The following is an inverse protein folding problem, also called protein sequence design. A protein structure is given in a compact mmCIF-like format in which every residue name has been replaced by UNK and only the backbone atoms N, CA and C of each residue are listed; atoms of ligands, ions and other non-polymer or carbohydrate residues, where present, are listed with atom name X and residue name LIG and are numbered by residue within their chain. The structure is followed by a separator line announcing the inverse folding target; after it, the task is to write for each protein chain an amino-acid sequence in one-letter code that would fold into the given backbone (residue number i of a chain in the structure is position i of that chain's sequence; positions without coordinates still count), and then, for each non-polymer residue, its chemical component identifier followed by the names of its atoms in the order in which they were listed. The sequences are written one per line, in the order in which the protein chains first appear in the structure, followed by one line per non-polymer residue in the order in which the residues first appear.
data_IF_775931125231
#
_entry.id   IF_775931125231
#
_cell.length_a   1.000
_cell.length_b   1.000
_cell.length_c   1.000
_cell.angle_alpha   90.00
_cell.angle_beta   90.00
_cell.angle_gamma   90.00
#
_symmetry.space_group_name_H-M   'P 1'
#
loop_
_entity.id
_entity.type
_entity.pdbx_description
1 polymer ?
#
# COMPACT_ATOMS: atom_id res chain seq x y z
N UNK A 1 -4.77 1.35 -11.47
CA UNK A 1 -3.74 1.28 -12.21
C UNK A 1 -2.87 2.58 -12.41
N UNK A 2 -3.79 3.38 -12.50
CA UNK A 2 -3.07 4.71 -13.31
C UNK A 2 -2.81 6.13 -12.28
N UNK A 3 -3.51 5.96 -10.69
CA UNK A 3 -2.89 6.32 -9.95
C UNK A 3 -1.92 6.01 -9.30
N UNK A 4 -1.53 5.08 -8.89
CA UNK A 4 0.05 4.02 -8.39
C UNK A 4 1.02 4.80 -9.41
N UNK A 5 1.23 4.84 -10.37
CA UNK A 5 2.11 5.52 -11.84
C UNK A 5 2.26 7.20 -11.46
N UNK A 6 0.87 7.53 -11.08
CA UNK A 6 0.89 9.26 -11.02
C UNK A 6 1.62 9.41 -9.67
N UNK A 7 1.81 8.86 -8.65
CA UNK A 7 1.90 9.31 -7.36
C UNK A 7 3.56 8.61 -7.33
N UNK A 8 4.07 7.86 -7.82
CA UNK A 8 5.60 7.00 -8.13
C UNK A 8 6.26 8.03 -9.14
N UNK A 9 5.53 8.83 -10.27
CA UNK A 9 6.00 9.48 -10.71
C UNK A 9 6.68 11.00 -9.45
N UNK A 10 5.71 11.60 -9.20
CA UNK A 10 5.91 12.53 -7.93
C UNK A 10 7.11 12.07 -7.41
N UNK A 11 7.78 11.24 -7.20
CA UNK A 11 9.09 11.17 -6.72
C UNK A 11 10.29 10.84 -7.03
N UNK A 12 10.25 10.85 -8.25
CA UNK A 12 11.25 10.60 -9.14
C UNK A 12 11.95 11.73 -9.89
N UNK A 13 13.45 11.38 -9.66
CA UNK A 13 14.16 12.78 -10.28
C UNK A 13 15.50 12.34 -10.86
N UNK A 14 15.66 13.21 -11.60
CA UNK A 14 16.86 12.45 -12.78
C UNK A 14 17.65 13.57 -12.78
N UNK A 15 18.90 13.07 -12.56
CA UNK A 15 20.08 13.88 -12.82
C UNK A 15 21.17 13.58 -13.81
N UNK A 16 21.59 14.68 -14.80
CA UNK A 16 22.11 14.80 -15.46
C UNK A 16 23.13 14.24 -16.26
N UNK A 17 23.39 13.22 -16.84
CA UNK A 17 24.30 12.32 -17.51
C UNK A 17 24.88 12.65 -18.73
N UNK A 18 24.09 11.35 -19.92
CA UNK A 18 24.53 11.86 -21.21
C UNK A 18 23.10 12.27 -21.63
N UNK A 19 22.12 12.72 -20.84
CA UNK A 19 21.16 12.88 -21.40
C UNK A 19 19.97 13.07 -22.05
N UNK A 20 20.02 11.27 -21.95
CA UNK A 20 19.00 10.48 -22.69
C UNK A 20 17.53 10.88 -22.33
N UNK A 21 17.62 11.65 -21.00
CA UNK A 21 15.93 11.94 -20.15
C UNK A 21 15.15 12.96 -21.39
N UNK A 22 13.69 12.93 -21.17
CA UNK A 22 12.96 13.59 -21.82
C UNK A 22 13.19 15.23 -21.50
N UNK A 23 13.52 16.42 -22.61
CA UNK A 23 13.31 17.12 -22.02
C UNK A 23 12.41 18.21 -21.35
N UNK A 24 11.37 17.58 -21.96
CA UNK A 24 9.91 18.10 -21.45
C UNK A 24 9.18 17.50 -20.25
N UNK A 25 9.04 16.16 -20.51
CA UNK A 25 8.40 15.20 -19.34
C UNK A 25 8.57 14.80 -18.21
N UNK A 26 10.27 14.90 -18.09
CA UNK A 26 11.18 13.96 -17.28
C UNK A 26 11.64 14.99 -16.37
N UNK A 27 11.29 14.94 -14.93
CA UNK A 27 11.62 15.53 -13.99
C UNK A 27 13.05 15.52 -13.58
N UNK A 28 13.90 16.47 -14.19
CA UNK A 28 15.47 16.65 -14.13
C UNK A 28 15.59 17.98 -13.62
N UNK A 29 14.53 19.20 -13.68
CA UNK A 29 15.16 20.56 -13.42
C UNK A 29 14.20 20.25 -11.82
N UNK A 30 15.04 21.23 -10.85
CA UNK A 30 14.86 21.05 -9.22
C UNK A 30 13.59 21.61 -9.53
N UNK A 31 12.60 22.95 -9.76
CA UNK A 31 11.30 23.06 -10.14
C UNK A 31 10.23 22.97 -10.57
N UNK A 32 10.67 21.82 -11.31
CA UNK A 32 9.12 20.67 -11.49
C UNK A 32 9.99 20.43 -12.99
N UNK A 33 8.61 19.50 -13.51
CA UNK A 33 8.62 19.10 -15.11
C UNK A 33 8.39 20.29 -16.04
N UNK A 34 9.35 20.57 -16.64
CA UNK A 34 9.11 21.27 -17.51
C UNK A 34 7.74 22.15 -18.93
N UNK A 35 7.07 20.53 -18.93
CA UNK A 35 6.03 21.14 -19.62
C UNK A 35 5.02 21.68 -18.68
N UNK A 36 4.78 21.60 -17.61
CA UNK A 36 4.06 22.06 -16.43
C UNK A 36 4.42 23.11 -16.05
N UNK A 37 5.56 24.39 -16.03
CA UNK A 37 6.04 25.11 -16.05
C UNK A 37 6.02 25.78 -17.14
N UNK A 38 5.80 25.46 -18.66
CA UNK A 38 5.90 26.81 -20.00
C UNK A 38 4.39 26.46 -20.06
N UNK A 39 3.50 25.54 -19.46
CA UNK A 39 2.34 25.13 -19.99
C UNK A 39 2.27 25.14 -21.80
N UNK A 40 3.22 24.26 -22.18
CA UNK A 40 3.12 23.85 -23.46
C UNK A 40 3.05 22.63 -23.54
N UNK A 41 1.98 22.37 -24.83
CA UNK A 41 1.93 20.77 -25.09
C UNK A 41 2.71 19.98 -26.24
N UNK A 42 4.31 20.54 -25.69
CA UNK A 42 5.35 19.51 -26.65
C UNK A 42 5.18 18.34 -27.11
N UNK A 43 4.39 18.19 -27.84
CA UNK A 43 4.44 16.51 -28.29
C UNK A 43 5.91 15.74 -29.03
N UNK A 44 7.21 16.20 -28.27
CA UNK A 44 8.31 16.48 -28.84
C UNK A 44 9.23 15.64 -28.03
N UNK A 45 9.81 14.28 -28.40
CA UNK A 45 10.39 13.40 -27.29
C UNK A 45 11.51 13.86 -27.85
N UNK A 46 12.27 15.37 -26.96
CA UNK A 46 13.56 15.30 -27.88
C UNK A 46 14.72 15.22 -26.04
N UNK A 47 15.38 14.87 -26.47
CA UNK A 47 16.56 14.57 -25.02
C UNK A 47 17.19 15.95 -24.58
N UNK A 48 17.01 15.93 -23.37
CA UNK A 48 18.14 16.95 -23.02
C UNK A 48 19.77 17.31 -23.52
N UNK A 49 20.09 16.19 -24.24
CA UNK A 49 21.16 16.48 -24.96
C UNK A 49 21.53 17.42 -26.23
N UNK A 50 20.14 17.13 -26.62
CA UNK A 50 20.26 17.72 -28.00
C UNK A 50 19.89 19.31 -27.70
N UNK A 51 20.02 20.01 -26.46
CA UNK A 51 20.30 21.24 -26.13
C UNK A 51 21.27 21.64 -25.59
N UNK A 52 23.00 20.62 -26.01
CA UNK A 52 23.99 20.27 -25.52
C UNK A 52 25.00 21.21 -26.87
N UNK A 53 26.12 22.10 -26.81
CA UNK A 53 27.39 22.33 -27.47
C UNK A 53 28.15 22.14 -26.73
N UNK A 54 29.17 21.33 -27.23
CA UNK A 54 30.97 21.51 -26.49
C UNK A 54 30.45 20.61 -24.65
N UNK A 55 29.38 19.84 -24.62
CA UNK A 55 29.53 19.29 -23.39
C UNK A 55 28.53 20.59 -22.28
N UNK A 56 27.83 21.61 -23.09
CA UNK A 56 27.91 23.19 -21.96
C UNK A 56 26.01 23.09 -22.10
N UNK A 57 25.02 23.98 -21.82
CA UNK A 57 24.05 24.01 -22.55
C UNK A 57 24.28 24.94 -23.51
N UNK A 58 23.62 24.78 -24.96
CA UNK A 58 23.47 25.78 -25.73
C UNK A 58 22.50 26.90 -25.45
N UNK A 59 22.48 27.74 -25.18
CA UNK A 59 21.62 28.90 -24.68
C UNK A 59 21.22 29.40 -25.72
N UNK A 60 21.27 29.36 -27.08
CA UNK A 60 20.76 29.99 -28.55
C UNK A 60 19.98 29.09 -29.01
N UNK A 61 19.96 27.62 -28.91
CA UNK A 61 18.86 26.45 -28.68
C UNK A 61 17.88 26.58 -28.09
N UNK A 62 17.83 26.79 -26.57
CA UNK A 62 17.36 26.87 -25.26
C UNK A 62 16.46 28.17 -25.68
N UNK A 63 16.85 29.28 -26.42
CA UNK A 63 16.04 30.30 -26.42
C UNK A 63 14.72 30.19 -27.44
N UNK A 64 15.31 29.16 -28.26
CA UNK A 64 14.09 28.89 -28.99
C UNK A 64 13.03 28.24 -28.78
N UNK A 65 13.08 27.42 -27.11
CA UNK A 65 12.46 26.50 -26.87
C UNK A 65 11.64 26.91 -25.78
N UNK A 66 12.43 27.37 -25.10
CA UNK A 66 11.64 27.81 -23.83
C UNK A 66 11.36 29.62 -23.26
N UNK A 67 11.11 30.37 -22.33
CA UNK A 67 11.24 31.69 -22.19
C UNK A 67 12.79 31.74 -21.26
N UNK A 68 13.23 33.09 -20.92
CA UNK A 68 14.33 34.04 -20.73
C UNK A 68 14.35 33.31 -18.93
N UNK A 69 13.64 33.24 -18.63
CA UNK A 69 13.34 33.06 -16.69
C UNK A 69 13.64 31.21 -16.53
N UNK A 70 13.40 30.75 -17.31
CA UNK A 70 13.59 29.07 -17.72
C UNK A 70 14.90 28.63 -17.71
N UNK A 71 15.56 29.65 -18.82
CA UNK A 71 16.94 29.29 -19.68
C UNK A 71 17.90 29.70 -18.53
N UNK A 72 17.73 30.54 -17.31
CA UNK A 72 18.82 30.44 -16.38
C UNK A 72 19.05 29.85 -15.49
N UNK A 73 17.51 28.60 -15.13
CA UNK A 73 17.16 28.27 -13.92
C UNK A 73 17.89 26.52 -14.70
N UNK A 74 17.63 26.31 -16.28
CA UNK A 74 18.47 24.88 -16.99
C UNK A 74 19.85 25.41 -17.24
N UNK A 75 20.13 26.46 -16.69
CA UNK A 75 21.93 26.27 -16.96
C UNK A 75 22.07 26.48 -15.65
N UNK A 76 21.81 26.27 -14.75
CA UNK A 76 22.44 26.20 -13.34
C UNK A 76 22.34 24.59 -13.42
N UNK A 77 21.84 23.52 -14.02
CA UNK A 77 21.50 22.22 -13.42
C UNK A 77 23.09 22.11 -14.33
N UNK A 78 23.59 21.39 -12.69
CA UNK A 78 24.93 20.16 -13.42
C UNK A 78 24.80 19.10 -14.38
N UNK A 79 25.52 19.36 -15.42
CA UNK A 79 25.84 18.35 -16.68
C UNK A 79 27.11 17.61 -16.51
N UNK A 80 26.98 16.30 -16.04
CA UNK A 80 28.35 14.82 -16.24
C UNK A 80 28.21 13.96 -17.19
N UNK A 81 28.91 14.80 -18.36
CA UNK A 81 28.77 13.80 -19.35
C UNK A 81 29.32 12.32 -19.44
N UNK A 82 30.22 12.33 -18.16
CA UNK A 82 31.09 11.15 -17.96
C UNK A 82 30.38 9.90 -16.98
N UNK A 83 28.86 10.23 -17.16
CA UNK A 83 28.18 9.44 -15.98
C UNK A 83 26.59 9.07 -16.88
N UNK A 84 26.13 8.19 -17.08
CA UNK A 84 24.99 7.50 -17.55
C UNK A 84 23.73 8.52 -16.34
N UNK A 85 22.95 8.69 -17.45
CA UNK A 85 21.63 9.94 -16.63
C UNK A 85 21.12 8.73 -15.18
N UNK A 86 20.72 9.05 -13.79
CA UNK A 86 20.77 8.59 -12.96
C UNK A 86 19.11 8.85 -12.18
N UNK A 87 18.61 8.06 -12.23
CA UNK A 87 17.23 8.02 -11.51
C UNK A 87 17.48 8.06 -10.08
N UNK A 88 16.76 9.18 -9.14
CA UNK A 88 17.07 9.18 -7.72
C UNK A 88 15.38 9.11 -7.71
N UNK A 89 15.45 8.25 -6.55
CA UNK A 89 14.36 7.93 -5.52
C UNK A 89 14.03 8.39 -4.39
N UNK A 90 13.04 9.73 -4.59
CA UNK A 90 13.33 10.83 -3.14
C UNK A 90 12.67 10.09 -2.16
N UNK A 91 12.21 8.61 -1.75
CA UNK A 91 11.41 8.13 -0.96
C UNK A 91 12.24 7.18 -0.16
N UNK A 92 13.67 6.91 -0.81
CA UNK A 92 14.31 5.94 -0.17
C UNK A 92 16.24 6.94 0.07
N UNK A 93 16.07 6.42 1.46
CA UNK A 93 17.50 7.27 1.85
C UNK A 93 18.70 6.56 0.91
N UNK A 94 18.69 5.97 0.38
CA UNK A 94 20.08 5.43 -0.84
C UNK A 94 19.51 6.21 -2.54
N UNK A 95 18.94 6.41 -2.53
CA UNK A 95 18.08 7.17 -3.66
C UNK A 95 17.91 5.93 -4.78
N UNK A 96 18.07 4.76 -4.27
CA UNK A 96 17.51 3.45 -5.17
C UNK A 96 16.16 3.33 -5.33
N UNK A 97 14.97 2.93 -5.93
CA UNK A 97 14.00 2.79 -6.32
C UNK A 97 14.00 1.38 -5.82
N UNK A 98 13.02 1.15 -5.17
CA UNK A 98 12.68 0.01 -4.53
C UNK A 98 11.19 -0.27 -4.47
N UNK A 99 10.49 -1.48 -4.63
CA UNK A 99 9.05 -1.77 -4.77
C UNK A 99 8.73 -1.56 -3.44
N UNK A 100 9.49 -2.12 -1.97
CA UNK A 100 8.79 -1.69 -1.05
C UNK A 100 8.81 -0.33 -0.67
N UNK A 101 9.54 0.76 -0.72
CA UNK A 101 9.28 2.12 -0.70
C UNK A 101 8.17 2.71 -1.45
N UNK A 102 7.61 2.32 -2.56
CA UNK A 102 6.74 3.00 -3.35
C UNK A 102 5.56 2.19 -2.63
N UNK A 103 5.18 0.97 -2.31
CA UNK A 103 4.64 0.10 -1.73
C UNK A 103 4.06 0.98 -0.59
N UNK A 104 4.94 1.39 0.00
CA UNK A 104 4.61 2.17 1.21
C UNK A 104 4.37 3.15 1.44
N UNK A 105 4.56 4.28 0.34
CA UNK A 105 4.21 5.15 0.01
C UNK A 105 2.41 5.74 -0.28
N UNK A 106 2.12 4.32 -1.02
CA UNK A 106 0.94 4.24 -1.96
C UNK A 106 -0.18 3.89 -0.94
N UNK A 107 0.56 2.47 -0.23
CA UNK A 107 -0.43 2.09 0.50
C UNK A 107 -1.22 3.22 1.55
N UNK A 108 -2.14 3.27 2.07
CA UNK A 108 -3.16 3.28 3.17
C UNK A 108 -2.22 2.78 4.48
N UNK A 109 -1.61 3.30 5.69
CA UNK A 109 -0.48 2.71 6.42
C UNK A 109 -1.58 2.66 7.63
N UNK A 110 -2.65 1.24 7.70
CA UNK A 110 -3.30 1.75 9.04
C UNK A 110 -2.78 0.84 10.16
N UNK A 111 -2.68 1.57 11.52
CA UNK A 111 -1.39 0.70 12.04
C UNK A 111 -2.15 -0.88 12.23
N UNK A 112 -0.57 -1.53 12.61
CA UNK A 112 -0.50 -2.87 12.51
C UNK A 112 -1.24 -3.50 13.83
N UNK A 113 -2.68 -3.71 13.29
CA UNK A 113 -3.14 -4.47 14.83
C UNK A 113 -2.06 -6.15 15.22
N UNK A 114 -1.81 -6.07 16.19
CA UNK A 114 -1.00 -7.02 17.29
C UNK A 114 -2.01 -8.35 17.08
N UNK A 115 -3.26 -8.17 16.64
CA UNK A 115 -4.12 -9.03 16.85
C UNK A 115 -3.35 -10.30 15.37
N UNK A 116 -3.35 -9.59 14.56
CA UNK A 116 -3.11 -10.32 13.20
C UNK A 116 -2.32 -10.75 13.16
N UNK A 117 -1.17 -10.53 14.13
CA UNK A 117 0.71 -11.29 13.93
C UNK A 117 0.64 -12.48 14.71
N UNK A 118 -0.51 -12.63 15.53
CA UNK A 118 -1.35 -14.04 16.03
C UNK A 118 -1.71 -14.81 15.05
N UNK A 119 -1.95 -14.67 13.94
CA UNK A 119 -2.63 -15.43 12.94
C UNK A 119 -1.61 -16.28 12.26
N UNK A 120 -0.78 -15.71 11.96
CA UNK A 120 0.40 -15.73 11.37
C UNK A 120 1.88 -16.51 11.99
N UNK A 121 1.25 -16.94 12.87
CA UNK A 121 2.62 -18.01 13.41
C UNK A 121 2.97 -19.08 12.81
N UNK A 122 4.06 -19.47 13.21
CA UNK A 122 4.63 -20.94 12.21
C UNK A 122 3.77 -21.98 13.33
N UNK A 123 3.21 -21.72 14.34
CA UNK A 123 2.27 -22.92 14.86
C UNK A 123 1.22 -23.62 14.20
N UNK A 124 0.30 -22.37 13.26
CA UNK A 124 -0.83 -22.06 12.80
C UNK A 124 -0.48 -22.87 11.24
N UNK A 125 -1.49 -24.01 10.97
CA UNK A 125 -1.70 -24.37 9.59
C UNK A 125 -2.11 -23.57 8.83
N UNK A 126 -1.73 -23.17 7.45
CA UNK A 126 -1.89 -21.80 6.96
C UNK A 126 -3.44 -21.39 6.40
N UNK A 127 -3.93 -22.60 6.21
CA UNK A 127 -5.45 -23.03 6.02
C UNK A 127 -6.80 -22.41 7.06
N UNK A 128 -6.07 -22.56 8.69
CA UNK A 128 -6.62 -22.12 9.87
C UNK A 128 -6.17 -20.42 9.62
N UNK A 129 -4.86 -19.99 9.30
CA UNK A 129 -4.88 -19.03 9.58
C UNK A 129 -5.36 -18.29 8.50
N UNK A 130 -5.52 -18.25 7.56
CA UNK A 130 -6.42 -17.93 6.48
C UNK A 130 -7.99 -17.73 6.79
N UNK A 131 -8.32 -18.58 7.39
CA UNK A 131 -9.52 -18.39 7.87
C UNK A 131 -10.27 -17.58 9.06
N UNK A 132 -9.08 -17.96 10.01
CA UNK A 132 -9.28 -16.56 11.47
C UNK A 132 -8.97 -15.37 10.75
N UNK A 133 -8.21 -15.10 9.72
CA UNK A 133 -7.79 -13.78 8.86
C UNK A 133 -9.38 -13.26 8.65
N UNK A 134 -10.36 -14.65 7.48
CA UNK A 134 -11.28 -14.03 6.74
C UNK A 134 -12.10 -13.75 8.11
N UNK A 135 -12.30 -14.74 8.78
CA UNK A 135 -13.47 -14.45 9.91
C UNK A 135 -13.46 -13.02 10.82
N UNK A 136 -12.30 -12.37 11.22
CA UNK A 136 -12.12 -11.12 11.89
C UNK A 136 -12.72 -10.02 11.39
N UNK A 137 -12.12 -10.04 9.61
CA UNK A 137 -12.75 -9.79 8.69
C UNK A 137 -14.25 -9.35 8.36
N UNK A 138 -14.96 -10.63 8.97
CA UNK A 138 -16.29 -10.78 7.86
C UNK A 138 -16.61 -11.18 6.81
N UNK A 139 -15.46 -11.74 6.41
CA UNK A 139 -15.32 -12.15 5.33
C UNK A 139 -15.27 -14.12 4.77
N UNK A 140 -16.19 -14.14 5.96
CA UNK A 140 -16.82 -15.61 5.78
C UNK A 140 -18.63 -15.73 4.87
N UNK A 141 -18.52 -16.27 4.02
CA UNK A 141 -19.62 -16.23 2.99
C UNK A 141 -21.11 -17.08 4.16
N UNK A 142 -21.35 -16.41 4.78
CA UNK A 142 -22.57 -16.59 5.39
C UNK A 142 -23.80 -16.23 4.79
N UNK A 143 -24.85 -16.77 4.96
CA UNK A 143 -26.03 -16.34 4.06
C UNK A 143 -26.38 -14.55 4.11
N UNK A 144 -26.46 -13.95 5.07
CA UNK A 144 -26.59 -12.57 5.72
C UNK A 144 -25.75 -11.81 4.96
N UNK A 145 -24.34 -12.41 4.77
CA UNK A 145 -23.57 -12.05 3.87
C UNK A 145 -23.16 -11.55 2.56
N UNK A 146 -24.07 -13.24 1.84
CA UNK A 146 -24.46 -13.12 0.25
C UNK A 146 -25.31 -12.06 0.08
N UNK A 147 -26.34 -11.80 0.96
CA UNK A 147 -27.42 -11.17 0.82
C UNK A 147 -26.97 -9.63 0.70
N UNK A 148 -25.94 -8.90 1.56
CA UNK A 148 -25.51 -8.05 1.20
C UNK A 148 -24.73 -6.93 0.42
N UNK A 149 -24.35 -8.65 -0.59
CA UNK A 149 -23.71 -8.32 -1.82
C UNK A 149 -24.41 -8.85 -3.00
N UNK A 150 -26.27 -8.77 -2.61
CA UNK A 150 -27.18 -8.99 -3.73
C UNK A 150 -27.69 -10.17 -3.88
N UNK A 151 -27.08 -11.31 -3.66
CA UNK A 151 -27.31 -12.19 -3.44
C UNK A 151 -28.76 -12.54 -2.50
N UNK A 152 -30.02 -13.26 -3.82
CA UNK A 152 -30.99 -13.37 -3.06
C UNK A 152 -31.20 -14.67 -2.79
N UNK A 153 -31.63 -15.07 -1.46
CA UNK A 153 -31.38 -16.41 -0.61
C UNK A 153 -32.07 -16.26 0.93
N UNK A 154 -32.96 -17.03 1.46
CA UNK A 154 -33.27 -16.89 3.11
C UNK A 154 -32.15 -17.17 3.73
N UNK A 155 -31.94 -16.30 4.77
CA UNK A 155 -31.10 -16.75 5.85
C UNK A 155 -31.34 -17.52 6.45
N UNK A 156 -30.77 -19.14 6.77
CA UNK A 156 -31.21 -19.88 8.01
C UNK A 156 -30.03 -20.64 8.49
N UNK A 157 -29.71 -20.80 9.60
CA UNK A 157 -28.88 -21.90 10.01
C UNK A 157 -29.20 -23.01 9.25
N UNK A 158 -28.54 -23.75 9.09
CA UNK A 158 -28.66 -25.69 9.14
C UNK A 158 -28.91 -26.02 10.71
N UNK A 159 -28.29 -25.51 11.75
CA UNK A 159 -28.49 -25.96 12.78
C UNK A 159 -29.74 -25.56 13.62
N UNK A 160 -30.34 -24.54 13.53
CA UNK A 160 -31.43 -23.84 13.96
C UNK A 160 -32.14 -23.45 13.56
N UNK A 161 -32.93 -22.13 14.08
CA UNK A 161 -34.13 -21.20 13.16
C UNK A 161 -33.84 -20.11 12.33
N UNK A 162 -32.38 -19.96 13.17
CA UNK A 162 -32.25 -18.25 13.42
C UNK A 162 -31.72 -18.21 11.83
N UNK A 163 -31.36 -16.55 11.74
CA UNK A 163 -30.54 -15.97 10.51
C UNK A 163 -28.75 -16.83 10.97
N UNK A 164 -28.62 -17.23 9.75
CA UNK A 164 -27.29 -17.60 9.78
C UNK A 164 -26.11 -16.35 9.23
N UNK A 165 -25.79 -15.98 10.42
CA UNK A 165 -24.62 -14.74 10.47
C UNK A 165 -23.04 -15.46 11.28
N UNK A 166 -22.37 -14.50 11.41
CA UNK A 166 -21.04 -14.82 12.14
C UNK A 166 -21.17 -14.57 13.43
N UNK A 167 -21.15 -14.14 14.15
CA UNK A 167 -21.54 -14.01 15.44
C UNK A 167 -22.48 -15.55 15.87
N UNK A 168 -23.62 -15.79 15.28
CA UNK A 168 -24.21 -16.92 15.10
C UNK A 168 -23.92 -17.99 15.09
N UNK A 169 -23.36 -17.93 14.04
CA UNK A 169 -22.39 -19.39 14.01
C UNK A 169 -21.16 -20.20 15.26
N UNK A 170 -20.26 -18.08 15.36
CA UNK A 170 -19.26 -18.65 15.72
C UNK A 170 -19.22 -18.08 17.30
N UNK A 171 -20.14 -17.54 17.84
CA UNK A 171 -20.31 -17.16 19.30
C UNK A 171 -21.87 -17.69 20.12
N UNK A 172 -22.65 -17.48 19.38
CA UNK A 172 -24.16 -17.84 20.48
C UNK A 172 -25.01 -18.68 19.92
N UNK A 173 -24.01 -19.67 18.72
CA UNK A 173 -24.86 -21.21 18.33
C UNK A 173 -24.75 -22.14 19.73
N UNK A 174 -25.39 -23.13 19.90
CA UNK A 174 -25.19 -23.78 20.71
C UNK A 174 -23.81 -24.84 21.10
N UNK A 175 -23.17 -25.17 19.97
CA UNK A 175 -22.21 -25.71 19.10
C UNK A 175 -21.00 -25.07 19.49
N UNK A 176 -20.88 -23.92 19.20
CA UNK A 176 -20.16 -22.76 19.69
C UNK A 176 -19.68 -22.55 20.72
N UNK A 177 -21.00 -22.46 21.75
CA UNK A 177 -20.69 -22.33 23.15
C UNK A 177 -20.85 -23.39 24.05
N UNK A 178 -20.81 -24.34 23.16
CA UNK A 178 -20.00 -25.42 24.38
C UNK A 178 -19.21 -25.77 23.66
N UNK A 179 -18.07 -25.45 22.45
CA UNK A 179 -16.82 -25.58 22.44
C UNK A 179 -16.30 -24.68 22.77
N UNK A 180 -16.69 -23.46 23.04
CA UNK A 180 -15.38 -22.25 23.80
C UNK A 180 -15.86 -22.65 25.13
N UNK A 181 -16.89 -22.50 25.84
CA UNK A 181 -16.99 -23.25 27.23
C UNK A 181 -16.30 -24.14 27.97
N UNK A 182 -16.00 -25.19 26.82
CA UNK A 182 -15.12 -26.59 27.16
C UNK A 182 -13.42 -26.13 27.09
N UNK A 183 -13.03 -25.35 26.29
CA UNK A 183 -11.85 -24.83 26.35
C UNK A 183 -11.64 -23.46 27.48
N UNK A 184 -12.46 -23.16 27.47
CA UNK A 184 -12.54 -21.90 28.13
C UNK A 184 -12.65 -22.41 29.87
N UNK A 185 -12.78 -22.92 30.31
CA UNK A 185 -12.50 -24.12 32.03
C UNK A 185 -11.50 -24.36 31.70
N UNK A 186 -11.05 -25.27 30.25
CA UNK A 186 -9.85 -25.32 30.76
C UNK A 186 -8.37 -24.48 30.57
N UNK A 187 -8.56 -23.40 30.16
CA UNK A 187 -7.67 -22.77 30.07
C UNK A 187 -8.00 -21.48 30.87
N UNK A 188 -9.15 -21.19 31.66
CA UNK A 188 -9.36 -20.35 32.41
C UNK A 188 -9.78 -19.02 32.07
N UNK A 189 -10.01 -18.73 30.71
CA UNK A 189 -10.40 -17.69 30.15
C UNK A 189 -12.22 -17.28 30.46
N UNK A 190 -12.23 -15.78 30.53
CA UNK A 190 -13.78 -15.56 30.84
C UNK A 190 -13.83 -14.90 29.25
N UNK A 191 -15.15 -15.45 28.55
CA UNK A 191 -15.61 -15.39 27.53
C UNK A 191 -16.69 -14.20 27.45
N UNK A 192 -16.14 -13.26 26.70
CA UNK A 192 -16.94 -11.77 26.79
C UNK A 192 -17.79 -11.91 25.88
N UNK A 193 -19.41 -11.45 25.93
CA UNK A 193 -20.78 -11.03 25.16
C UNK A 193 -20.06 -10.21 24.78
N UNK A 194 -20.30 -10.37 23.36
CA UNK A 194 -19.83 -9.67 21.96
C UNK A 194 -20.13 -10.11 21.08
N UNK A 195 -20.23 -9.73 20.02
CA UNK A 195 -20.60 -9.79 18.48
C UNK A 195 -19.49 -9.52 17.65
N UNK A 196 -18.04 -9.04 18.55
CA UNK A 196 -17.04 -9.45 17.69
C UNK A 196 -16.06 -10.06 17.76
N UNK A 197 -15.86 -10.74 16.81
CA UNK A 197 -14.98 -12.40 17.06
C UNK A 197 -13.78 -11.89 17.07
N UNK A 198 -13.15 -10.83 16.74
CA UNK A 198 -11.78 -10.17 17.79
C UNK A 198 -12.00 -9.65 19.22
N UNK A 199 -13.14 -9.53 19.58
CA UNK A 199 -12.96 -9.28 20.93
C UNK A 199 -12.91 -10.64 21.99
N UNK A 200 -13.50 -11.15 20.83
CA UNK A 200 -13.64 -12.80 21.46
C UNK A 200 -11.95 -13.27 21.47
N UNK A 201 -11.03 -13.35 20.58
CA UNK A 201 -10.15 -13.81 20.40
C UNK A 201 -8.80 -13.04 21.02
N UNK A 202 -8.74 -11.52 20.96
CA UNK A 202 -8.41 -10.54 22.55
C UNK A 202 -8.28 -11.58 23.80
N UNK A 203 -9.57 -11.50 24.17
CA UNK A 203 -9.57 -12.12 25.71
C UNK A 203 -8.67 -12.98 25.61
N UNK A 204 -8.59 -14.28 24.71
CA UNK A 204 -8.19 -15.35 24.83
C UNK A 204 -6.50 -14.97 25.12
N UNK A 205 -6.34 -14.33 23.99
CA UNK A 205 -5.20 -13.85 24.11
C UNK A 205 -4.44 -13.25 25.35
N UNK A 206 -5.13 -11.90 26.01
CA UNK A 206 -4.87 -11.11 26.99
C UNK A 206 -5.11 -12.61 28.61
N UNK A 207 -5.78 -13.75 28.53
CA UNK A 207 -6.04 -14.48 29.75
C UNK A 207 -5.22 -15.86 29.47
N UNK A 208 -4.44 -15.76 28.16
CA UNK A 208 -3.07 -16.48 27.69
C UNK A 208 -1.65 -15.78 28.08
N UNK A 209 -1.62 -14.89 27.68
CA UNK A 209 -0.34 -14.03 28.05
C UNK A 209 -0.16 -13.83 29.88
N UNK A 210 -1.00 -13.40 30.39
CA UNK A 210 -0.50 -13.70 31.98
C UNK A 210 -0.14 -15.10 32.33
N UNK A 211 -0.57 -15.67 32.05
CA UNK A 211 0.00 -17.31 32.31
C UNK A 211 1.11 -18.11 31.67
N UNK A 212 1.79 -17.44 30.87
CA UNK A 212 3.08 -17.73 30.65
C UNK A 212 4.51 -17.04 31.61
N UNK A 213 3.89 -16.23 32.17
CA UNK A 213 5.26 -15.45 33.32
C UNK A 213 5.36 -15.67 34.07
N UNK A 214 5.08 -17.27 34.51
CA UNK A 214 5.05 -17.91 35.95
C UNK A 214 6.45 -19.18 35.45
#
# INVERSE_FOLDING_TARGET
MCTIRTEAQANIFWSLGDGNVSFWYDWWLPEGILANLVGAQCNLHIPVNWFWHEHEWDRQKLQQAVPQHIIDLITEVPINIYQSDYLHWRLSKHSEFTTKSAWNEIRDQQPVQQLYKSFWSKLLIPNISVFAWRLIHNWIPVDERLKEKGITLASKCLCCEDTETIPHLFLHNAHSLEAWGFFASKFQVNIPHTNDIAILIQSWKTSLGTKTAH
#
